data_IF_195453504749
#
_entry.id   IF_195453504749
#
_cell.length_a   1.000
_cell.length_b   1.000
_cell.length_c   1.000
_cell.angle_alpha   90.00
_cell.angle_beta   90.00
_cell.angle_gamma   90.00
#
_symmetry.space_group_name_H-M   'P 1'
#
loop_
_entity.id
_entity.type
_entity.pdbx_description
1 polymer ?
#
# COMPACT_ATOMS: atom_id res chain seq x y z
N UNK A 1 -29.35 -10.20 -43.20
CA UNK A 1 -28.89 -10.14 -41.15
C UNK A 1 -28.27 -11.03 -41.10
N UNK A 2 -26.86 -10.99 -40.69
CA UNK A 2 -25.74 -11.72 -40.17
C UNK A 2 -24.61 -11.03 -39.83
N UNK A 3 -24.43 -10.71 -38.68
CA UNK A 3 -23.20 -10.15 -37.54
C UNK A 3 -21.61 -10.67 -37.66
N UNK A 4 -21.12 -9.84 -38.14
CA UNK A 4 -19.86 -10.32 -38.50
C UNK A 4 -18.94 -10.09 -36.66
N UNK A 5 -18.40 -10.89 -36.21
CA UNK A 5 -17.88 -10.40 -35.10
C UNK A 5 -16.88 -10.23 -34.98
N UNK A 6 -16.10 -8.94 -34.62
CA UNK A 6 -14.80 -8.97 -34.27
C UNK A 6 -14.13 -8.97 -33.24
N UNK A 7 -13.37 -10.25 -33.36
CA UNK A 7 -12.18 -10.69 -32.15
C UNK A 7 -10.79 -9.87 -32.27
N UNK A 8 -10.55 -8.62 -31.00
CA UNK A 8 -9.51 -8.36 -31.43
C UNK A 8 -8.30 -8.55 -30.43
N UNK A 9 -7.72 -9.20 -30.75
CA UNK A 9 -6.26 -10.28 -30.26
C UNK A 9 -5.31 -8.69 -29.80
N UNK A 10 -4.51 -8.65 -28.83
CA UNK A 10 -3.41 -7.76 -28.62
C UNK A 10 -2.48 -8.96 -28.42
N UNK A 11 -1.34 -8.75 -29.54
CA UNK A 11 -0.44 -9.45 -29.00
C UNK A 11 0.59 -8.56 -28.18
N UNK A 12 1.31 -8.80 -27.11
CA UNK A 12 2.58 -8.26 -26.24
C UNK A 12 3.62 -8.69 -26.93
N UNK A 13 4.51 -7.75 -27.51
CA UNK A 13 5.71 -8.36 -28.14
C UNK A 13 6.54 -8.36 -26.68
N UNK A 14 7.48 -9.67 -26.80
CA UNK A 14 8.08 -9.83 -25.71
C UNK A 14 9.44 -9.56 -26.20
N UNK A 15 10.82 -8.62 -25.99
CA UNK A 15 11.75 -8.01 -26.65
C UNK A 15 12.57 -9.06 -25.99
N UNK A 16 13.33 -10.16 -26.65
CA UNK A 16 14.23 -10.95 -26.44
C UNK A 16 15.69 -10.65 -27.09
N UNK A 17 16.57 -9.68 -26.12
CA UNK A 17 17.89 -9.28 -26.58
C UNK A 17 18.90 -9.85 -26.00
N UNK A 18 19.74 -10.77 -27.06
CA UNK A 18 21.26 -11.23 -26.61
C UNK A 18 21.55 -12.30 -26.15
N UNK A 19 21.64 -13.40 -26.92
CA UNK A 19 22.47 -14.60 -26.53
C UNK A 19 24.34 -13.88 -26.12
N UNK A 20 24.68 -14.98 -25.31
CA UNK A 20 25.96 -14.42 -25.31
C UNK A 20 26.72 -15.93 -24.56
N UNK A 21 27.67 -17.26 -25.63
CA UNK A 21 27.70 -17.97 -25.59
C UNK A 21 29.45 -18.12 -24.66
N UNK A 22 29.68 -19.51 -23.76
CA UNK A 22 30.59 -20.32 -23.18
C UNK A 22 31.72 -19.93 -23.27
N UNK A 23 32.71 -19.96 -21.91
CA UNK A 23 33.41 -20.75 -21.89
C UNK A 23 34.21 -20.77 -20.25
N UNK A 24 34.94 -22.21 -20.28
CA UNK A 24 35.98 -23.05 -19.17
C UNK A 24 35.95 -22.42 -17.55
N UNK A 25 35.56 -23.73 -17.19
CA UNK A 25 36.64 -24.72 -16.10
C UNK A 25 36.44 -23.61 -14.27
N UNK A 26 36.19 -24.52 -13.42
CA UNK A 26 36.86 -24.23 -12.04
C UNK A 26 38.14 -24.63 -11.79
N UNK A 27 38.80 -23.81 -11.03
CA UNK A 27 39.83 -24.27 -10.52
C UNK A 27 40.06 -23.97 -8.93
N UNK A 28 40.24 -25.29 -8.44
CA UNK A 28 40.66 -25.75 -7.16
C UNK A 28 40.03 -24.80 -5.61
N UNK A 29 39.43 -25.42 -5.01
CA UNK A 29 39.81 -25.39 -3.43
C UNK A 29 40.99 -26.49 -3.00
N UNK A 30 41.72 -25.62 -2.38
CA UNK A 30 41.80 -26.91 -1.13
C UNK A 30 42.27 -25.57 -0.08
N UNK A 31 41.83 -25.30 0.96
CA UNK A 31 41.76 -25.71 2.44
C UNK A 31 42.97 -25.57 2.64
N UNK A 32 43.21 -25.45 4.27
CA UNK A 32 43.97 -25.69 5.45
C UNK A 32 45.56 -25.85 5.27
N UNK A 33 46.17 -25.36 6.52
CA UNK A 33 46.51 -25.86 7.51
C UNK A 33 47.23 -25.03 8.07
N UNK A 34 46.70 -24.61 9.24
CA UNK A 34 46.49 -25.32 10.98
C UNK A 34 48.10 -25.85 10.93
N UNK A 35 48.96 -24.49 11.98
CA UNK A 35 49.97 -24.75 13.12
C UNK A 35 49.40 -23.88 14.24
N UNK A 36 48.98 -24.34 14.81
CA UNK A 36 48.50 -23.90 17.05
C UNK A 36 49.62 -23.13 17.31
N UNK A 37 50.18 -23.15 18.22
CA UNK A 37 50.90 -23.01 19.61
C UNK A 37 52.06 -22.00 19.80
N UNK A 38 51.96 -20.74 20.22
CA UNK A 38 52.92 -20.67 21.29
C UNK A 38 51.88 -19.77 22.52
N UNK A 39 51.61 -20.46 23.17
CA UNK A 39 51.01 -19.76 24.98
C UNK A 39 52.05 -18.85 25.47
N UNK A 40 51.88 -17.82 26.09
CA UNK A 40 52.39 -17.29 27.57
C UNK A 40 53.95 -16.76 27.21
N UNK A 41 53.39 -15.47 27.14
CA UNK A 41 54.00 -14.56 28.22
C UNK A 41 53.31 -13.44 28.93
N UNK A 42 52.56 -13.59 29.84
CA UNK A 42 52.14 -12.74 30.90
C UNK A 42 52.50 -11.38 30.62
N UNK A 43 51.59 -10.34 30.66
CA UNK A 43 51.12 -8.54 31.27
C UNK A 43 50.29 -8.96 31.42
N UNK A 44 50.25 -7.77 33.13
CA UNK A 44 48.85 -8.06 33.36
C UNK A 44 47.83 -7.18 32.87
N UNK A 45 46.62 -7.00 32.38
CA UNK A 45 45.54 -6.24 31.98
C UNK A 45 45.48 -4.98 32.36
N UNK A 46 46.10 -3.95 31.42
CA UNK A 46 45.64 -2.90 31.11
C UNK A 46 44.16 -2.81 31.38
N UNK A 47 43.42 -2.42 32.26
CA UNK A 47 42.15 -2.21 32.05
C UNK A 47 41.78 -1.56 30.47
N UNK A 48 41.67 -2.56 29.87
CA UNK A 48 40.67 -2.15 29.01
C UNK A 48 39.43 -1.40 28.92
N UNK A 49 39.27 0.15 29.30
CA UNK A 49 38.30 1.19 29.18
C UNK A 49 36.74 0.48 28.82
N UNK A 50 35.79 0.16 29.30
CA UNK A 50 34.27 0.05 29.08
C UNK A 50 34.64 0.01 27.86
N UNK A 51 34.33 -1.28 26.75
CA UNK A 51 34.16 -0.48 25.62
C UNK A 51 33.04 -0.44 25.66
N UNK A 52 32.41 0.93 25.38
CA UNK A 52 31.26 1.89 25.40
C UNK A 52 30.95 1.24 23.97
N UNK A 53 30.37 0.12 23.81
CA UNK A 53 29.66 -0.39 22.76
C UNK A 53 28.57 -0.16 23.03
N UNK A 54 28.29 1.40 22.43
CA UNK A 54 27.19 2.12 21.47
C UNK A 54 27.69 1.08 20.67
N UNK A 55 26.48 0.12 20.59
CA UNK A 55 26.31 -0.25 19.14
C UNK A 55 25.01 0.61 18.40
N UNK A 56 26.06 1.69 18.29
CA UNK A 56 25.36 2.28 16.33
C UNK A 56 24.30 1.10 16.65
N UNK A 57 22.86 1.28 17.01
CA UNK A 57 21.43 0.31 16.95
C UNK A 57 21.40 0.97 15.16
N UNK A 58 21.52 -0.18 14.72
CA UNK A 58 21.56 0.24 13.22
C UNK A 58 19.63 -0.12 13.33
N UNK A 59 19.38 1.43 12.91
CA UNK A 59 18.22 1.55 12.93
C UNK A 59 17.73 1.27 11.23
N UNK A 60 17.24 0.05 11.22
CA UNK A 60 16.19 -0.19 9.49
C UNK A 60 15.77 1.21 9.39
N UNK A 61 15.64 1.95 8.71
CA UNK A 61 14.44 3.30 7.87
C UNK A 61 13.65 2.25 6.96
N UNK A 62 12.59 1.89 6.69
CA UNK A 62 11.97 1.39 5.53
C UNK A 62 10.36 1.61 6.03
N UNK A 63 9.68 3.13 6.05
CA UNK A 63 8.76 3.61 6.66
C UNK A 63 8.29 4.30 5.44
N UNK A 64 7.62 3.67 4.97
CA UNK A 64 6.59 4.81 3.79
C UNK A 64 5.62 5.32 4.00
N UNK A 65 5.12 6.38 3.94
CA UNK A 65 3.73 6.65 4.06
C UNK A 65 2.51 5.69 3.64
N UNK A 66 1.42 5.40 5.05
CA UNK A 66 0.49 4.39 4.07
C UNK A 66 -0.47 4.98 3.33
N UNK A 67 -0.97 4.36 2.38
CA UNK A 67 -1.45 5.14 1.11
C UNK A 67 -2.65 4.20 0.56
N UNK A 68 -3.36 4.08 0.02
CA UNK A 68 -4.62 3.26 -0.39
C UNK A 68 -3.89 2.27 -1.23
N UNK A 69 -2.54 2.19 -2.00
CA UNK A 69 -1.56 2.39 -2.95
C UNK A 69 -1.05 1.18 -2.54
N UNK A 70 -0.31 1.36 -0.77
CA UNK A 70 0.49 0.43 0.31
C UNK A 70 0.15 -0.80 0.45
N UNK A 71 1.11 -2.01 -0.39
CA UNK A 71 1.68 -3.04 0.09
C UNK A 71 1.03 -3.91 1.59
N UNK A 72 1.35 -2.45 2.45
CA UNK A 72 0.95 -3.25 3.38
C UNK A 72 -0.19 -2.57 4.20
N UNK A 73 -0.64 -3.45 4.64
CA UNK A 73 -2.47 -3.37 5.52
C UNK A 73 -1.93 -2.93 7.23
N UNK A 74 -1.53 -2.06 7.75
CA UNK A 74 -1.61 -2.79 9.13
C UNK A 74 -2.45 -1.72 9.71
N UNK A 75 -3.65 -1.09 9.11
CA UNK A 75 -4.46 -0.93 10.39
C UNK A 75 -6.02 -2.19 9.59
N UNK A 76 -6.54 -2.55 11.08
CA UNK A 76 -8.33 -3.19 10.87
C UNK A 76 -9.21 -2.34 9.86
N UNK A 77 -8.58 -0.56 10.32
CA UNK A 77 -9.63 0.19 9.86
C UNK A 77 -9.25 0.31 8.25
N UNK A 78 -9.84 -0.10 7.15
CA UNK A 78 -9.55 0.21 5.96
C UNK A 78 -8.67 1.69 6.07
N UNK A 79 -9.81 2.78 6.50
CA UNK A 79 -9.83 4.20 6.13
C UNK A 79 -8.91 4.70 6.51
N UNK A 80 -8.45 4.27 7.60
CA UNK A 80 -6.99 4.46 7.64
C UNK A 80 -5.97 5.29 6.10
N UNK A 81 -6.11 4.44 5.90
CA UNK A 81 -5.45 4.21 4.34
C UNK A 81 -5.60 4.93 3.13
N UNK A 82 -7.17 5.61 3.48
CA UNK A 82 -7.20 5.82 1.97
C UNK A 82 -6.71 7.03 1.32
N UNK A 83 -7.28 7.28 0.42
CA UNK A 83 -7.10 8.99 0.06
C UNK A 83 -7.62 9.92 0.32
N UNK A 84 -7.69 10.90 0.09
CA UNK A 84 -8.05 12.33 0.67
C UNK A 84 -9.43 12.03 -0.38
N UNK A 85 -10.15 13.01 -0.37
CA UNK A 85 -11.71 12.87 -0.72
C UNK A 85 -11.13 13.76 -1.95
N UNK A 86 -11.86 13.29 -3.10
CA UNK A 86 -12.07 13.79 -4.19
C UNK A 86 -13.61 13.93 -4.31
N UNK A 87 -13.45 15.45 -5.30
CA UNK A 87 -14.69 16.24 -5.14
C UNK A 87 -15.30 15.32 -6.73
N UNK A 88 -16.30 14.94 -6.72
CA UNK A 88 -16.78 14.34 -7.85
C UNK A 88 -18.33 14.75 -8.35
N UNK A 89 -18.55 14.61 -9.73
CA UNK A 89 -20.19 14.69 -10.10
C UNK A 89 -20.62 13.39 -10.73
N UNK A 90 -21.53 13.34 -11.38
CA UNK A 90 -22.01 11.96 -12.08
C UNK A 90 -21.49 12.16 -13.70
N UNK A 91 -20.83 13.05 -14.02
CA UNK A 91 -19.58 13.04 -15.48
C UNK A 91 -18.01 12.94 -14.94
N UNK A 92 -17.82 13.38 -14.28
CA UNK A 92 -16.57 14.00 -13.73
C UNK A 92 -16.24 12.72 -12.53
N UNK A 93 -14.57 12.43 -12.85
CA UNK A 93 -13.93 11.34 -11.93
C UNK A 93 -13.19 12.43 -10.27
N UNK A 94 -12.94 13.92 -11.02
CA UNK A 94 -12.73 14.91 -9.95
C UNK A 94 -13.13 16.22 -9.96
N UNK A 95 -13.50 17.21 -9.56
CA UNK A 95 -13.81 18.85 -10.10
C UNK A 95 -12.23 19.56 -9.80
N UNK A 96 -11.36 18.55 -9.08
CA UNK A 96 -10.23 19.32 -8.16
C UNK A 96 -10.72 20.50 -7.48
N UNK A 97 -11.97 20.50 -6.56
CA UNK A 97 -12.35 21.33 -5.69
C UNK A 97 -12.57 21.23 -4.45
N UNK A 98 -11.40 20.24 -3.92
CA UNK A 98 -11.19 19.37 -2.66
C UNK A 98 -11.14 20.25 -1.60
N UNK A 99 -10.79 21.71 -1.49
CA UNK A 99 -9.86 22.68 -0.83
C UNK A 99 -11.43 23.27 -0.46
N UNK A 100 -12.21 22.70 -1.18
CA UNK A 100 -13.66 23.60 -0.81
C UNK A 100 -14.80 22.98 0.20
N UNK A 101 -13.87 21.32 0.44
CA UNK A 101 -14.95 20.13 1.51
C UNK A 101 -14.70 21.00 2.78
N UNK A 102 -16.46 20.69 3.26
CA UNK A 102 -16.54 20.80 4.78
C UNK A 102 -16.47 19.52 5.58
N UNK A 103 -14.92 19.91 5.77
CA UNK A 103 -14.82 18.94 6.70
C UNK A 103 -14.71 18.85 8.41
N UNK A 104 -14.63 17.79 9.09
CA UNK A 104 -14.66 17.80 10.35
C UNK A 104 -13.31 17.68 10.92
N UNK A 105 -12.96 17.68 12.18
CA UNK A 105 -11.81 17.81 13.28
C UNK A 105 -10.83 16.24 12.42
N UNK A 106 -11.35 15.28 12.08
CA UNK A 106 -10.77 13.97 11.56
C UNK A 106 -11.08 14.04 10.61
N UNK A 107 -11.15 15.14 9.35
CA UNK A 107 -11.31 14.72 8.25
C UNK A 107 -12.43 14.30 7.21
N UNK A 108 -13.49 13.81 8.08
CA UNK A 108 -14.63 13.42 7.73
C UNK A 108 -15.90 14.20 7.00
N UNK A 109 -16.68 14.21 5.91
CA UNK A 109 -17.36 14.85 5.18
C UNK A 109 -18.69 15.21 6.18
N UNK A 110 -18.98 16.33 5.79
CA UNK A 110 -20.56 16.76 7.36
C UNK A 110 -21.00 17.01 6.27
N UNK A 111 -20.96 17.75 5.25
CA UNK A 111 -22.38 18.41 3.89
C UNK A 111 -21.76 18.21 2.58
N UNK A 112 -22.37 18.00 1.97
CA UNK A 112 -21.98 18.18 0.29
C UNK A 112 -23.13 19.55 0.28
N UNK A 113 -22.45 20.46 -0.83
CA UNK A 113 -22.94 21.80 -1.50
C UNK A 113 -24.46 21.45 -2.26
N UNK A 114 -25.30 22.64 -1.72
CA UNK A 114 -26.55 22.51 -2.18
C UNK A 114 -26.80 22.96 -3.72
N UNK A 115 -27.71 22.14 -4.68
CA UNK A 115 -27.91 22.76 -6.03
C UNK A 115 -27.96 24.51 -6.04
N UNK A 116 -26.91 24.77 -6.74
CA UNK A 116 -27.13 26.09 -7.23
C UNK A 116 -26.41 26.95 -6.13
N UNK A 117 -25.01 26.14 -5.02
CA UNK A 117 -24.32 27.14 -4.00
C UNK A 117 -23.10 27.49 -5.22
N UNK A 118 -23.04 26.80 -6.04
CA UNK A 118 -21.84 27.93 -6.98
C UNK A 118 -20.90 26.83 -7.37
N UNK A 119 -20.76 26.02 -6.33
CA UNK A 119 -19.98 24.59 -6.21
C UNK A 119 -20.01 23.35 -7.54
N UNK A 120 -19.31 22.67 -8.22
CA UNK A 120 -19.28 21.77 -9.50
C UNK A 120 -19.95 20.49 -8.68
N UNK A 121 -19.45 20.09 -8.13
CA UNK A 121 -19.11 18.63 -7.34
C UNK A 121 -20.84 18.57 -6.80
N UNK A 122 -21.28 17.46 -6.87
CA UNK A 122 -22.30 16.52 -6.23
C UNK A 122 -22.46 15.48 -5.48
N UNK A 123 -20.67 14.89 -5.20
CA UNK A 123 -20.86 14.20 -4.54
C UNK A 123 -18.92 14.22 -4.45
N UNK A 124 -19.11 12.78 -3.20
CA UNK A 124 -17.46 13.01 -2.90
C UNK A 124 -17.16 11.23 -3.11
N UNK A 125 -16.04 11.35 -3.40
CA UNK A 125 -15.56 10.21 -3.23
C UNK A 125 -14.14 9.81 -2.69
N UNK A 126 -13.69 8.43 -1.88
CA UNK A 126 -12.42 8.43 -1.74
C UNK A 126 -11.64 6.70 -2.07
N UNK A 127 -10.31 6.81 -2.40
CA UNK A 127 -10.38 5.41 -3.12
C UNK A 127 -9.62 4.44 -1.40
N UNK A 128 -10.08 3.11 -1.31
CA UNK A 128 -9.09 2.28 -0.38
C UNK A 128 -8.76 1.27 -1.26
N UNK A 129 -7.73 0.77 -0.98
CA UNK A 129 -6.89 -0.85 -0.87
C UNK A 129 -6.96 -0.76 -2.63
N UNK A 130 -6.19 0.37 -3.16
CA UNK A 130 -5.74 -0.23 -4.68
C UNK A 130 -4.86 -0.62 -5.45
N UNK A 131 -4.78 -1.50 -6.03
CA UNK A 131 -3.93 -1.47 -7.05
C UNK A 131 -2.76 -2.62 -5.95
N UNK A 132 -2.69 -3.10 -5.35
CA UNK A 132 -2.64 -4.69 -4.36
C UNK A 132 -1.72 -5.54 -5.80
N UNK A 133 -0.47 -5.84 -5.36
CA UNK A 133 -0.16 -6.86 -6.54
C UNK A 133 -0.77 -8.35 -6.15
N UNK A 134 -1.04 -8.56 -5.08
CA UNK A 134 -1.85 -10.00 -4.70
C UNK A 134 -3.21 -9.28 -4.33
N UNK A 135 -3.20 -8.57 -4.61
CA UNK A 135 -5.11 -8.16 -4.40
C UNK A 135 -5.36 -8.10 -2.69
N UNK A 136 -6.06 -7.38 -2.22
CA UNK A 136 -6.71 -6.87 -1.18
C UNK A 136 -7.65 -8.17 -0.70
N UNK A 137 -7.19 -7.99 0.62
CA UNK A 137 -8.31 -9.41 1.76
C UNK A 137 -9.65 -9.69 1.31
N UNK A 138 -9.85 -10.63 0.41
CA UNK A 138 -11.34 -10.74 0.05
C UNK A 138 -12.37 -10.97 1.52
N UNK A 139 -13.68 -10.88 1.36
CA UNK A 139 -14.44 -10.99 2.51
C UNK A 139 -15.49 -9.99 2.88
N UNK A 140 -16.03 -9.70 3.70
CA UNK A 140 -16.93 -8.78 4.36
C UNK A 140 -15.89 -7.80 5.10
N UNK A 141 -16.55 -6.64 4.96
CA UNK A 141 -16.31 -5.45 4.92
C UNK A 141 -17.20 -4.62 5.75
N UNK A 142 -16.99 -4.02 7.03
CA UNK A 142 -18.17 -3.31 7.85
C UNK A 142 -17.58 -1.73 7.85
N UNK A 143 -18.88 -1.01 7.04
CA UNK A 143 -19.03 0.07 7.11
C UNK A 143 -19.93 1.07 8.02
N UNK A 144 -18.92 1.97 9.39
CA UNK A 144 -19.76 2.45 9.88
C UNK A 144 -19.85 3.84 9.13
N UNK A 145 -20.99 4.40 9.25
CA UNK A 145 -20.96 6.12 9.09
C UNK A 145 -22.28 6.45 9.83
N UNK A 146 -21.88 7.97 10.35
CA UNK A 146 -23.46 8.61 11.02
C UNK A 146 -23.06 9.93 10.03
N UNK A 147 -24.64 9.73 9.74
CA UNK A 147 -25.63 10.52 8.82
C UNK A 147 -26.63 9.82 8.02
N UNK A 148 -27.08 11.33 7.30
CA UNK A 148 -28.32 10.64 6.12
C UNK A 148 -27.40 10.59 4.91
N UNK A 149 -26.35 10.89 4.74
CA UNK A 149 -25.67 10.72 3.11
C UNK A 149 -26.08 9.23 2.43
N UNK A 150 -26.52 8.97 1.01
CA UNK A 150 -26.02 7.67 0.17
C UNK A 150 -24.91 7.46 0.09
N UNK A 151 -24.27 6.76 0.50
CA UNK A 151 -23.02 5.48 0.11
C UNK A 151 -23.14 4.47 -1.03
N UNK A 152 -22.44 5.16 -1.55
CA UNK A 152 -22.30 4.02 -2.76
C UNK A 152 -21.31 3.19 -2.94
N UNK A 153 -20.74 2.15 -3.34
CA UNK A 153 -19.46 1.20 -3.72
C UNK A 153 -19.40 1.07 -4.87
N UNK A 154 -17.58 1.09 -6.22
CA UNK A 154 -17.49 0.84 -6.62
C UNK A 154 -16.57 0.55 -6.51
N UNK A 155 -16.04 0.10 -8.27
CA UNK A 155 -14.73 -1.35 -8.86
C UNK A 155 -14.94 -2.75 -8.08
N UNK A 156 -14.56 -3.36 -6.73
CA UNK A 156 -14.10 -4.87 -6.93
C UNK A 156 -15.68 -4.91 -5.81
N UNK A 157 -16.07 -3.79 -4.83
CA UNK A 157 -16.96 -3.65 -3.72
C UNK A 157 -18.52 -3.57 -4.21
N UNK A 158 -18.82 -4.68 -3.65
CA UNK A 158 -20.47 -4.60 -4.26
C UNK A 158 -21.25 -4.77 -2.53
N UNK A 159 -22.31 -3.41 -2.44
CA UNK A 159 -23.22 -3.49 -1.51
C UNK A 159 -23.91 -4.85 -1.03
N UNK A 160 -23.50 -5.42 -0.06
CA UNK A 160 -24.25 -6.66 0.55
C UNK A 160 -25.47 -6.04 1.06
N UNK A 161 -26.72 -6.87 0.92
CA UNK A 161 -28.11 -6.23 1.68
C UNK A 161 -27.92 -6.21 3.06
N UNK A 162 -28.61 -5.44 3.75
CA UNK A 162 -28.09 -5.47 4.81
C UNK A 162 -28.01 -6.14 5.89
N UNK A 163 -26.93 -6.82 6.48
CA UNK A 163 -27.07 -7.49 7.76
C UNK A 163 -27.17 -6.43 8.82
N UNK A 164 -28.25 -6.40 9.49
CA UNK A 164 -28.45 -5.43 10.92
C UNK A 164 -27.68 -6.56 11.38
N UNK A 165 -26.26 -6.31 11.69
CA UNK A 165 -25.87 -6.67 12.89
C UNK A 165 -25.91 -5.60 14.12
N UNK A 166 -27.11 -6.17 14.99
CA UNK A 166 -27.80 -5.32 16.38
C UNK A 166 -26.37 -5.76 16.72
N UNK A 167 -25.34 -4.37 17.26
CA UNK A 167 -24.43 -4.54 18.17
C UNK A 167 -25.21 -4.27 19.32
N UNK A 168 -25.11 -5.82 20.50
CA UNK A 168 -25.39 -5.63 21.53
C UNK A 168 -23.91 -5.24 22.51
N UNK A 169 -23.91 -4.43 22.83
CA UNK A 169 -23.18 -3.58 24.12
C UNK A 169 -23.57 -4.26 25.24
#
# INVERSE_FOLDING_TARGET
MRKKSKKIYLSIAIFFCAVGMSFLAPALSSKLNFVQNAIIQKTAPKANAPINSQIDKLLGTNLSKVTDWSTQIPFIDAFKSSRSWLTQTETSWSTEESDKLDLDENGWVKSLPKIGDGDRYTSVGTLLLRELPDGYPGGKYLVLYDGEGTIEYGFDAKKMKSLLVRGEM
#
